data_IF_384312056520
#
_entry.id   IF_384312056520
#
_cell.length_a   1.000
_cell.length_b   1.000
_cell.length_c   1.000
_cell.angle_alpha   90.00
_cell.angle_beta   90.00
_cell.angle_gamma   90.00
#
_symmetry.space_group_name_H-M   'P 1'
#
loop_
_entity.id
_entity.type
_entity.pdbx_description
1 polymer ?
#
# COMPACT_ATOMS: atom_id res chain seq x y z
N UNK A 1 14.78 -9.62 2.57
CA UNK A 1 14.17 -8.60 2.38
C UNK A 1 12.58 -8.72 1.23
N UNK A 2 12.50 -9.33 0.40
CA UNK A 2 11.56 -9.51 -0.68
C UNK A 2 10.15 -9.78 0.21
N UNK A 3 9.58 -10.62 0.60
CA UNK A 3 8.27 -10.94 1.15
C UNK A 3 7.70 -10.10 1.60
N UNK A 4 8.50 -9.61 2.96
CA UNK A 4 7.81 -8.47 3.85
C UNK A 4 7.07 -7.16 2.86
N UNK A 5 7.67 -6.76 2.50
CA UNK A 5 7.67 -5.35 1.70
C UNK A 5 6.23 -5.99 0.04
N UNK A 6 6.34 -6.82 -0.10
CA UNK A 6 5.26 -7.59 -0.66
C UNK A 6 3.89 -7.53 -0.15
N UNK A 7 3.82 -7.66 1.22
CA UNK A 7 2.09 -7.56 1.81
C UNK A 7 2.04 -5.40 2.16
N UNK A 8 3.05 -5.01 2.35
CA UNK A 8 2.41 -3.55 1.88
C UNK A 8 2.09 -3.55 0.85
N UNK A 9 2.80 -3.60 -0.55
CA UNK A 9 2.54 -3.21 -1.88
C UNK A 9 1.14 -3.74 -2.65
N UNK A 10 0.74 -4.93 -2.21
CA UNK A 10 -0.02 -5.43 -2.52
C UNK A 10 -1.11 -4.83 -2.02
N UNK A 11 -1.76 -4.34 -0.81
CA UNK A 11 -2.92 -3.42 -0.04
C UNK A 11 -2.48 -1.51 -1.11
N UNK A 12 -1.27 -1.41 -1.25
CA UNK A 12 -0.98 0.10 -2.01
C UNK A 12 -1.61 0.19 -3.41
N UNK A 13 -1.44 -1.38 -3.49
CA UNK A 13 -1.57 -1.55 -5.54
C UNK A 13 -0.33 -0.80 -6.55
N UNK A 14 0.52 -1.05 -6.00
CA UNK A 14 2.17 -0.61 -6.70
C UNK A 14 2.68 -2.27 -7.30
N UNK A 15 3.14 -1.54 -8.63
CA UNK A 15 3.58 -2.43 -9.48
C UNK A 15 5.14 -2.16 -8.56
N UNK A 16 5.26 -3.80 -8.45
CA UNK A 16 7.01 -4.31 -8.23
C UNK A 16 7.94 -3.39 -9.12
N UNK A 17 7.97 -3.31 -9.96
CA UNK A 17 8.57 -2.38 -10.97
C UNK A 17 9.18 -1.50 -10.35
N UNK A 18 8.32 -0.55 -10.19
CA UNK A 18 8.60 0.78 -9.45
C UNK A 18 9.08 0.90 -7.85
N UNK A 19 9.17 -0.58 -7.60
CA UNK A 19 9.31 -0.38 -5.74
C UNK A 19 10.97 -0.56 -5.73
N UNK A 20 11.24 0.31 -5.02
CA UNK A 20 12.77 -0.02 -4.51
C UNK A 20 13.02 0.13 -2.99
N UNK A 21 13.66 -1.19 -2.26
CA UNK A 21 13.69 -1.67 -1.06
C UNK A 21 14.81 -1.25 0.18
N UNK A 22 15.06 0.20 0.47
CA UNK A 22 15.75 0.21 1.40
C UNK A 22 15.87 -0.35 2.71
N UNK A 23 16.20 -1.35 3.81
CA UNK A 23 16.79 -1.55 4.98
C UNK A 23 16.95 -0.06 5.93
N UNK A 24 16.08 -0.42 6.43
CA UNK A 24 16.31 0.43 7.74
C UNK A 24 17.44 0.11 8.58
N UNK A 25 18.38 0.91 9.26
CA UNK A 25 18.79 0.86 11.00
C UNK A 25 18.15 0.31 11.66
N UNK A 26 18.54 -0.73 12.42
CA UNK A 26 17.58 -0.70 13.98
C UNK A 26 17.46 0.70 15.02
N UNK A 27 15.70 0.89 14.90
CA UNK A 27 15.59 2.14 15.51
C UNK A 27 14.20 1.79 16.04
N UNK A 28 14.36 2.46 17.37
CA UNK A 28 12.90 1.98 18.33
C UNK A 28 11.60 2.80 17.58
N UNK A 29 11.76 3.56 16.63
CA UNK A 29 10.24 4.11 16.29
C UNK A 29 9.92 3.29 15.28
N UNK A 30 10.22 2.56 15.20
CA UNK A 30 10.01 0.97 14.10
C UNK A 30 9.36 0.21 15.56
N UNK A 31 9.10 0.02 15.92
CA UNK A 31 9.01 -0.92 17.15
C UNK A 31 10.11 -1.96 17.50
N UNK A 32 9.30 -3.37 17.62
CA UNK A 32 10.41 -4.61 18.11
C UNK A 32 10.67 -4.59 17.00
N UNK A 33 11.85 -5.07 16.41
CA UNK A 33 12.77 -5.22 14.97
C UNK A 33 13.62 -6.73 15.03
N UNK A 34 13.40 -7.06 16.39
CA UNK A 34 13.40 -8.66 16.86
C UNK A 34 13.12 -9.96 15.42
N UNK A 35 14.11 -10.94 14.85
CA UNK A 35 13.73 -11.93 13.74
C UNK A 35 14.34 -13.40 14.12
N UNK A 36 13.34 -13.73 15.09
CA UNK A 36 13.37 -14.95 15.79
C UNK A 36 11.85 -16.01 14.95
N UNK A 37 12.09 -17.23 15.58
CA UNK A 37 11.50 -18.22 15.49
C UNK A 37 10.43 -18.29 14.14
N UNK A 38 10.58 -18.40 12.99
CA UNK A 38 10.27 -17.72 11.74
C UNK A 38 8.51 -17.01 11.97
N UNK A 39 9.11 -16.05 12.80
CA UNK A 39 7.12 -15.49 13.04
C UNK A 39 7.48 -13.94 12.31
N UNK A 40 8.23 -13.16 11.73
CA UNK A 40 8.38 -12.45 11.70
C UNK A 40 7.07 -11.61 9.61
N UNK A 41 6.65 -12.56 9.31
CA UNK A 41 5.64 -12.61 8.04
C UNK A 41 4.33 -12.04 9.37
N UNK A 42 3.92 -13.42 9.85
CA UNK A 42 3.24 -13.69 10.65
C UNK A 42 2.60 -12.26 12.15
N UNK A 43 3.53 -11.84 12.03
CA UNK A 43 3.93 -10.97 13.15
C UNK A 43 3.49 -9.50 12.75
N UNK A 44 3.89 -9.50 11.19
CA UNK A 44 3.78 -8.37 11.09
C UNK A 44 2.51 -8.35 9.41
N UNK A 45 2.28 -9.03 9.21
CA UNK A 45 0.94 -9.44 8.63
C UNK A 45 -0.30 -8.03 8.27
N UNK A 46 -0.45 -7.98 9.36
CA UNK A 46 -1.96 -7.44 9.45
C UNK A 46 -1.24 -5.99 9.56
N UNK A 47 -0.08 -5.47 10.77
CA UNK A 47 -0.23 -3.68 10.36
C UNK A 47 0.79 -4.04 9.05
N UNK A 48 1.48 -4.09 7.90
CA UNK A 48 1.61 -4.15 6.58
C UNK A 48 0.84 -3.54 5.79
N UNK A 49 -0.42 -4.24 6.00
CA UNK A 49 -1.69 -4.61 5.13
C UNK A 49 -2.35 -3.46 5.54
N UNK A 50 -2.64 -2.91 6.71
CA UNK A 50 -3.03 -1.55 7.16
C UNK A 50 -2.32 -0.42 6.66
N UNK A 51 -0.75 -0.31 7.01
CA UNK A 51 -0.34 0.45 6.17
C UNK A 51 -0.16 0.66 4.60
N UNK A 52 -0.12 -0.38 3.78
CA UNK A 52 -0.32 -0.20 2.58
C UNK A 52 -1.97 0.33 2.09
N UNK A 53 -2.95 0.04 2.94
CA UNK A 53 -4.23 0.20 2.67
C UNK A 53 -4.28 1.97 2.76
N UNK A 54 -3.55 2.12 3.84
CA UNK A 54 -3.44 3.80 4.33
C UNK A 54 -3.24 4.73 3.58
N UNK A 55 -2.33 3.96 3.04
CA UNK A 55 -1.38 4.50 1.50
C UNK A 55 -2.11 4.52 0.40
N UNK A 56 -3.13 3.77 -0.10
CA UNK A 56 -4.26 3.98 -0.58
C UNK A 56 -5.02 4.21 -1.09
N UNK A 57 -5.91 4.34 0.24
CA UNK A 57 -6.90 5.41 0.54
C UNK A 57 -6.47 6.88 0.56
N UNK A 58 -5.20 7.21 0.94
CA UNK A 58 -4.68 8.24 0.87
C UNK A 58 -4.72 8.84 -0.64
N UNK A 59 -3.74 8.61 -1.69
CA UNK A 59 -3.95 8.16 -2.98
C UNK A 59 -5.26 8.57 -3.57
N UNK A 60 -6.20 7.59 -3.18
CA UNK A 60 -7.22 7.76 -3.95
C UNK A 60 -8.36 9.30 -3.13
N UNK A 61 -8.21 9.27 -1.90
CA UNK A 61 -8.53 10.82 -1.86
C UNK A 61 -8.03 11.99 -2.21
N UNK A 62 -6.62 11.97 -2.39
CA UNK A 62 -6.01 13.04 -3.23
C UNK A 62 -6.50 13.34 -4.72
N UNK A 63 -6.70 12.20 -5.32
CA UNK A 63 -7.21 11.85 -6.83
C UNK A 63 -8.99 12.17 -6.57
N UNK A 64 -9.73 11.33 -5.81
CA UNK A 64 -11.05 12.16 -5.88
C UNK A 64 -11.55 13.49 -5.44
N UNK A 65 -10.08 13.69 -4.45
CA UNK A 65 -10.21 15.79 -4.56
C UNK A 65 -10.32 16.63 -5.98
N UNK A 66 -9.24 15.99 -7.07
CA UNK A 66 -9.48 16.32 -7.90
C UNK A 66 -10.47 16.11 -9.10
N UNK A 67 -10.84 15.54 -8.98
CA UNK A 67 -12.46 14.36 -9.82
C UNK A 67 -13.64 15.07 -9.22
N UNK A 68 -13.57 15.59 -8.12
CA UNK A 68 -15.06 15.77 -7.00
C UNK A 68 -15.82 14.64 -7.14
N UNK A 69 -15.08 13.39 -6.72
CA UNK A 69 -15.61 12.18 -6.54
C UNK A 69 -15.72 11.68 -5.28
N UNK A 70 -16.50 10.47 -4.63
CA UNK A 70 -16.02 9.85 -3.50
C UNK A 70 -14.55 9.18 -3.53
N UNK A 71 -13.82 9.33 -2.28
CA UNK A 71 -12.48 8.45 -2.71
C UNK A 71 -12.76 7.13 -2.51
N UNK A 72 -14.25 6.24 -1.88
CA UNK A 72 -14.26 5.09 -1.99
C UNK A 72 -14.64 4.87 -3.66
N UNK A 73 -14.83 5.21 -4.69
CA UNK A 73 -15.68 4.98 -5.74
C UNK A 73 -13.84 4.95 -6.24
N UNK A 74 -13.21 5.08 -5.71
CA UNK A 74 -11.50 4.73 -6.05
C UNK A 74 -10.81 3.73 -5.49
N UNK A 75 -10.08 3.11 -6.31
CA UNK A 75 -9.10 2.16 -6.43
C UNK A 75 -7.56 1.83 -6.81
N UNK A 76 -6.49 1.33 -5.70
CA UNK A 76 -5.19 1.46 -6.61
C UNK A 76 -4.91 0.27 -6.99
N UNK A 77 -4.44 0.10 -8.42
CA UNK A 77 -4.06 -0.52 -9.09
C UNK A 77 -2.88 -0.33 -10.05
N UNK A 78 -1.89 -1.57 -10.00
CA UNK A 78 -0.66 -1.02 -10.44
C UNK A 78 0.29 0.32 -11.10
N UNK A 79 0.38 0.91 -9.61
CA UNK A 79 0.34 2.39 -9.69
C UNK A 79 0.09 3.68 -10.48
N UNK A 80 -1.04 3.16 -10.29
CA UNK A 80 -2.32 4.48 -10.39
C UNK A 80 -3.34 4.14 -9.74
N UNK A 81 -4.25 5.25 -9.80
CA UNK A 81 -5.52 5.32 -8.62
C UNK A 81 -6.53 5.02 -9.85
N UNK A 82 -7.52 4.63 -10.05
CA UNK A 82 -9.04 4.53 -10.84
C UNK A 82 -9.85 4.41 -9.97
N UNK A 83 -11.10 5.68 -10.83
CA UNK A 83 -12.07 5.41 -10.53
C UNK A 83 -13.10 4.60 -11.20
N UNK A 84 -13.48 3.53 -10.34
CA UNK A 84 -14.39 2.65 -10.93
C UNK A 84 -15.70 2.82 -11.92
N UNK A 85 -16.42 3.50 -11.63
CA UNK A 85 -17.48 4.47 -12.24
C UNK A 85 -17.11 4.59 -13.39
N UNK A 86 -16.09 5.36 -13.79
CA UNK A 86 -15.81 6.08 -15.33
C UNK A 86 -14.24 5.31 -16.16
N UNK A 87 -13.89 5.18 -15.17
CA UNK A 87 -12.65 4.20 -15.73
C UNK A 87 -11.13 5.43 -15.65
N UNK A 88 -11.55 6.77 -15.88
CA UNK A 88 -10.24 7.51 -15.65
C UNK A 88 -9.48 7.22 -14.23
N UNK A 89 -8.19 7.06 -15.17
CA UNK A 89 -7.30 6.88 -14.47
C UNK A 89 -5.72 8.31 -14.22
N UNK A 90 -5.37 8.22 -12.68
CA UNK A 90 -3.82 8.92 -12.84
C UNK A 90 -2.93 8.40 -11.69
N UNK A 91 -1.85 8.70 -12.49
CA UNK A 91 -0.59 7.95 -11.80
C UNK A 91 -0.22 8.44 -10.49
N UNK A 92 0.15 7.90 -9.30
CA UNK A 92 0.53 7.81 -7.86
C UNK A 92 1.23 8.86 -8.09
N UNK A 93 2.55 9.11 -8.89
CA UNK A 93 3.56 10.39 -8.81
C UNK A 93 2.52 12.11 -9.24
N UNK A 94 1.32 11.92 -9.93
CA UNK A 94 0.46 13.16 -9.54
C UNK A 94 0.13 13.65 -8.85
N UNK A 95 -0.71 12.62 -7.73
CA UNK A 95 -1.31 12.65 -6.51
C UNK A 95 -0.54 12.76 -5.00
N UNK A 96 0.91 12.02 -5.32
CA UNK A 96 1.65 12.25 -4.11
C UNK A 96 1.48 12.88 -3.05
N UNK A 97 1.52 13.81 -4.09
CA UNK A 97 2.25 15.49 -3.12
C UNK A 97 1.16 15.71 -2.90
N UNK A 98 -0.06 15.83 -2.94
CA UNK A 98 -1.09 16.18 -2.24
C UNK A 98 -1.75 15.18 -1.26
N UNK A 99 -2.00 13.51 -1.43
CA UNK A 99 -1.84 12.85 -0.48
C UNK A 99 -1.18 12.87 0.87
N UNK A 100 0.30 13.07 0.51
CA UNK A 100 0.81 13.32 1.67
C UNK A 100 0.59 14.42 2.57
N UNK A 101 -0.08 15.45 2.19
CA UNK A 101 -0.85 16.37 3.24
C UNK A 101 -2.18 15.98 3.93
N UNK A 102 -2.60 14.98 3.18
CA UNK A 102 -3.72 14.86 3.88
C UNK A 102 -3.82 13.96 5.71
N UNK A 103 -4.52 14.43 6.26
CA UNK A 103 -4.40 13.63 7.35
C UNK A 103 -4.57 11.75 7.30
N UNK A 104 -4.01 11.55 7.65
CA UNK A 104 -3.93 9.92 8.22
C UNK A 104 -5.42 9.35 8.62
N UNK A 105 -6.10 8.36 7.56
CA UNK A 105 -7.06 7.97 8.34
C UNK A 105 -6.86 7.26 9.22
N UNK A 106 -8.32 6.80 9.86
CA UNK A 106 -8.24 6.13 11.13
C UNK A 106 -8.59 4.57 10.47
N UNK A 107 -7.71 3.31 11.36
CA UNK A 107 -8.36 2.09 11.16
C UNK A 107 -9.24 1.60 10.02
N UNK A 108 -10.24 1.99 11.01
CA UNK A 108 -12.05 1.98 11.24
C UNK A 108 -11.99 2.06 9.03
N UNK A 109 -11.37 3.03 8.88
CA UNK A 109 -11.58 3.73 7.60
C UNK A 109 -11.51 3.18 6.19
N UNK A 110 -10.26 2.01 7.16
CA UNK A 110 -9.53 1.09 5.89
C UNK A 110 -10.60 -0.22 5.41
N UNK A 111 -10.32 -0.34 4.16
CA UNK A 111 -10.94 -1.75 3.31
C UNK A 111 -9.54 -2.38 3.13
N UNK A 112 -9.47 -3.58 3.40
CA UNK A 112 -8.11 -4.52 3.40
C UNK A 112 -9.10 -5.27 1.89
N UNK A 113 -7.91 -5.61 1.17
CA UNK A 113 -8.27 -6.64 0.14
C UNK A 113 -8.58 -8.19 0.88
N UNK A 114 -9.41 -8.32 -0.08
CA UNK A 114 -9.62 -10.02 0.39
C UNK A 114 -9.00 -10.86 -0.23
N UNK A 115 -8.45 -11.65 0.11
CA UNK A 115 -7.17 -12.98 -0.14
C UNK A 115 -7.20 -13.35 -1.92
N UNK A 116 -8.87 -13.24 -2.71
CA UNK A 116 -8.95 -13.45 -3.67
C UNK A 116 -8.38 -12.15 -4.51
N UNK A 117 -8.26 -11.56 -4.33
CA UNK A 117 -7.68 -9.93 -4.80
C UNK A 117 -6.13 -9.44 -4.70
N UNK A 118 -5.74 -10.57 -3.98
CA UNK A 118 -4.37 -10.28 -3.92
C UNK A 118 -3.58 -10.79 -5.41
N UNK A 119 -2.75 -10.14 -5.65
CA UNK A 119 -2.14 -10.31 -6.94
C UNK A 119 -0.33 -10.50 -6.80
N UNK A 120 0.01 -9.96 -5.66
CA UNK A 120 1.54 -10.25 -5.11
C UNK A 120 1.72 -10.97 -4.34
N UNK A 121 1.23 -10.87 -2.71
CA UNK A 121 1.22 -11.54 -2.13
C UNK A 121 0.70 -13.23 -2.49
N UNK A 122 2.10 -14.13 -2.71
CA UNK A 122 1.97 -15.31 -2.28
C UNK A 122 2.69 -16.19 -4.04
N UNK A 123 2.90 -14.47 -4.53
CA UNK A 123 3.25 -15.01 -5.84
C UNK A 123 4.73 -14.37 -6.47
N UNK A 124 5.45 -15.32 -7.34
CA UNK A 124 7.09 -14.84 -7.28
C UNK A 124 7.00 -13.38 -7.64
N UNK A 125 7.93 -13.14 -7.16
CA UNK A 125 8.31 -11.79 -7.73
C UNK A 125 9.61 -11.29 -7.98
N UNK A 126 11.04 -10.46 -8.87
CA UNK A 126 11.96 -10.25 -8.22
C UNK A 126 12.96 -9.98 -7.10
N UNK A 127 13.52 -11.21 -6.88
CA UNK A 127 14.17 -11.02 -5.32
C UNK A 127 14.91 -9.86 -5.02
N UNK A 128 14.62 -9.41 -4.08
CA UNK A 128 15.37 -8.21 -3.86
C UNK A 128 16.49 -9.37 -2.89
N UNK A 129 17.84 -8.87 -2.82
CA UNK A 129 18.24 -9.59 -1.76
C UNK A 129 19.70 -8.20 -1.73
#
# INVERSE_FOLDING_TARGET
RTSIPQIMMEELGADWQHVTIKQATGDAKYGDQNTDGSRSVRRNFQRLREAGATAALMLCTAAAKGWQVDPYECETQAHFVVHKPTGRKVAFADVVAVAAKLPVPKPSDLKLKSRDKWTQIGKAVPSVD
#
